data_IF_727992155177
#
_entry.id   IF_727992155177
#
_cell.length_a   1.000
_cell.length_b   1.000
_cell.length_c   1.000
_cell.angle_alpha   90.00
_cell.angle_beta   90.00
_cell.angle_gamma   90.00
#
_symmetry.space_group_name_H-M   'P 1'
#
loop_
_entity.id
_entity.type
_entity.pdbx_description
1 polymer ?
#
# COMPACT_ATOMS: atom_id res chain seq x y z
N UNK A 1 -14.30 -17.77 -13.32
CA UNK A 1 -12.86 -17.53 -13.46
C UNK A 1 -12.81 -17.28 -12.10
N UNK A 2 -11.64 -18.45 -11.40
CA UNK A 2 -11.36 -17.52 -9.94
C UNK A 2 -10.74 -16.86 -9.81
N UNK A 3 -11.27 -15.90 -8.90
CA UNK A 3 -10.58 -14.88 -8.26
C UNK A 3 -9.94 -15.10 -7.54
N UNK A 4 -8.42 -14.04 -7.87
CA UNK A 4 -7.17 -14.26 -7.03
C UNK A 4 -7.25 -13.01 -5.31
N UNK A 5 -7.25 -14.31 -4.58
CA UNK A 5 -7.66 -13.88 -2.89
C UNK A 5 -6.31 -12.89 -2.48
N UNK A 6 -6.86 -11.46 -1.67
CA UNK A 6 -5.23 -10.64 -1.72
C UNK A 6 -5.92 -10.46 0.00
N UNK A 7 -5.13 -9.98 1.48
CA UNK A 7 -5.05 -9.31 2.53
C UNK A 7 -4.21 -8.17 2.11
N UNK A 8 -5.30 -6.77 2.17
CA UNK A 8 -4.60 -5.32 2.32
C UNK A 8 -4.28 -5.26 3.66
N UNK A 9 -2.82 -4.90 3.67
CA UNK A 9 -1.89 -3.81 5.13
C UNK A 9 -1.74 -2.63 4.74
N UNK A 10 -2.69 -2.22 5.30
CA UNK A 10 -2.96 -0.17 4.79
C UNK A 10 -2.25 0.51 6.27
N UNK A 11 -2.25 1.87 5.80
CA UNK A 11 -2.07 3.06 6.95
C UNK A 11 -2.79 4.33 6.30
N UNK A 12 -4.42 3.69 6.61
CA UNK A 12 -5.31 4.16 5.28
C UNK A 12 -5.02 5.80 5.34
N UNK A 13 -4.59 6.75 4.49
CA UNK A 13 -4.29 7.64 4.04
C UNK A 13 -4.90 7.87 2.28
N UNK A 14 -4.27 8.83 1.58
CA UNK A 14 -5.08 9.38 0.79
C UNK A 14 -4.77 8.27 -0.52
N UNK A 15 -3.92 7.75 -1.05
CA UNK A 15 -3.50 6.62 -1.84
C UNK A 15 -4.08 5.43 -1.47
N UNK A 16 -3.70 4.95 -0.39
CA UNK A 16 -4.86 3.74 0.38
C UNK A 16 -5.78 3.20 0.01
N UNK A 17 -6.70 4.65 0.53
CA UNK A 17 -8.10 4.72 -0.09
C UNK A 17 -8.13 4.26 -1.66
N UNK A 18 -7.39 4.88 -2.41
CA UNK A 18 -7.36 4.37 -3.99
C UNK A 18 -7.56 2.70 -4.02
N UNK A 19 -6.11 2.18 -3.53
CA UNK A 19 -5.99 1.06 -3.32
C UNK A 19 -7.16 -0.20 -2.84
N UNK A 20 -7.61 0.44 -1.80
CA UNK A 20 -9.20 -0.17 -0.62
C UNK A 20 -9.97 -0.18 -1.90
N UNK A 21 -10.16 0.80 -2.91
CA UNK A 21 -11.43 0.97 -3.70
C UNK A 21 -11.00 -0.31 -5.35
N UNK A 22 -9.83 0.32 -5.57
CA UNK A 22 -9.69 -0.83 -6.88
C UNK A 22 -9.23 -2.13 -5.97
N UNK A 23 -8.91 -2.88 -5.25
CA UNK A 23 -9.00 -4.41 -4.80
C UNK A 23 -10.35 -4.34 -4.14
N UNK A 24 -10.94 -4.04 -3.96
CA UNK A 24 -12.91 -4.13 -3.23
C UNK A 24 -13.61 -4.34 -4.61
N UNK A 25 -13.32 -3.32 -5.80
CA UNK A 25 -14.19 -3.30 -6.93
C UNK A 25 -13.63 -4.14 -7.96
N UNK A 26 -12.55 -4.51 -8.05
CA UNK A 26 -12.08 -4.93 -9.03
C UNK A 26 -12.62 -6.61 -9.37
N UNK A 27 -12.86 -7.41 -10.41
CA UNK A 27 -14.15 -8.57 -10.70
C UNK A 27 -12.85 -9.78 -10.64
N UNK A 28 -11.66 -9.56 -10.73
CA UNK A 28 -10.85 -10.68 -10.95
C UNK A 28 -10.24 -11.19 -9.33
N UNK A 29 -10.37 -9.81 -8.77
CA UNK A 29 -10.08 -9.89 -6.99
C UNK A 29 -10.76 -10.47 -5.89
N UNK A 30 -10.44 -10.88 -4.69
CA UNK A 30 -11.15 -11.24 -3.97
C UNK A 30 -10.38 -10.31 -2.18
N UNK A 31 -10.80 -9.43 -1.94
CA UNK A 31 -10.20 -8.90 -1.38
C UNK A 31 -10.82 -9.66 0.08
N UNK A 32 -10.42 -10.37 0.63
CA UNK A 32 -10.70 -11.57 1.96
C UNK A 32 -10.27 -10.30 3.38
N UNK A 33 -9.50 -9.67 3.32
CA UNK A 33 -9.68 -8.78 4.74
C UNK A 33 -8.93 -7.78 4.44
N UNK A 34 -9.08 -6.77 5.44
CA UNK A 34 -7.67 -5.18 5.37
C UNK A 34 -7.12 -5.88 6.75
N UNK A 35 -6.17 -5.11 7.24
CA UNK A 35 -5.33 -5.19 8.54
C UNK A 35 -4.83 -3.58 8.30
N UNK A 36 -4.38 -3.26 9.46
CA UNK A 36 -4.71 -1.73 9.70
C UNK A 36 -3.56 -1.03 10.21
N UNK A 37 -2.08 -0.26 10.04
CA UNK A 37 -1.07 -0.68 10.94
C UNK A 37 -0.73 1.21 11.06
N UNK A 38 0.16 1.62 12.03
CA UNK A 38 0.21 3.11 12.28
C UNK A 38 1.39 3.49 10.85
N UNK A 39 0.97 4.86 10.05
CA UNK A 39 1.89 5.18 9.11
C UNK A 39 1.39 6.29 8.69
N UNK A 40 0.40 6.61 7.77
CA UNK A 40 0.23 8.20 7.67
C UNK A 40 -0.33 9.05 8.60
N UNK A 41 -1.32 8.27 9.21
CA UNK A 41 -2.21 8.59 10.19
C UNK A 41 -1.94 8.17 11.57
N UNK A 42 -2.85 8.19 12.99
CA UNK A 42 -2.20 7.62 13.74
C UNK A 42 -3.24 6.03 13.69
N UNK A 43 -3.21 5.05 13.59
CA UNK A 43 -3.94 3.91 13.22
C UNK A 43 -4.83 3.48 13.84
N UNK A 44 -5.66 4.35 14.72
CA UNK A 44 -7.34 4.07 15.12
C UNK A 44 -7.75 5.13 14.01
N UNK A 45 -7.50 6.50 13.30
CA UNK A 45 -7.80 7.25 12.11
C UNK A 45 -7.83 6.54 11.15
N UNK A 46 -6.84 5.97 10.76
CA UNK A 46 -6.26 4.96 9.69
C UNK A 46 -7.19 3.78 9.50
N UNK A 47 -8.06 3.43 10.61
CA UNK A 47 -8.80 2.39 10.77
C UNK A 47 -10.29 2.69 10.37
N UNK A 48 -10.90 3.70 11.17
CA UNK A 48 -11.97 4.55 10.62
C UNK A 48 -11.82 5.20 9.50
N UNK A 49 -10.90 5.68 8.42
CA UNK A 49 -10.67 6.00 7.29
C UNK A 49 -10.95 4.62 6.31
N UNK A 50 -9.88 3.46 6.55
CA UNK A 50 -10.41 2.23 5.73
C UNK A 50 -12.13 1.63 5.95
N UNK A 51 -12.75 2.15 7.43
CA UNK A 51 -14.23 1.61 7.05
C UNK A 51 -15.25 2.65 6.27
N UNK A 52 -14.73 3.99 6.64
CA UNK A 52 -14.98 4.60 5.53
C UNK A 52 -15.15 4.34 3.95
N UNK A 53 -13.76 4.31 3.71
CA UNK A 53 -13.50 4.52 2.28
C UNK A 53 -14.63 2.80 1.89
N UNK A 54 -14.49 2.07 2.41
CA UNK A 54 -15.15 0.45 2.30
C UNK A 54 -16.73 0.96 2.53
N UNK A 55 -17.06 1.51 3.30
CA UNK A 55 -19.08 1.57 3.04
C UNK A 55 -18.79 2.91 2.21
N UNK A 56 -18.12 3.54 1.88
CA UNK A 56 -18.39 4.74 0.78
C UNK A 56 -18.49 3.72 -1.02
N UNK A 57 -18.06 2.63 -0.85
CA UNK A 57 -18.49 1.96 -2.33
C UNK A 57 -19.07 1.06 -2.19
N UNK A 58 -19.77 0.74 -1.23
CA UNK A 58 -20.66 -0.25 -0.49
C UNK A 58 -19.80 -1.65 -0.50
N UNK A 59 -19.05 -1.90 0.15
CA UNK A 59 -18.16 -2.82 0.08
C UNK A 59 -17.78 -3.00 1.72
N UNK A 60 -18.88 -2.76 2.54
CA UNK A 60 -18.93 -2.62 4.22
C UNK A 60 -19.17 -4.26 4.45
N UNK A 61 -19.19 -5.55 3.60
CA UNK A 61 -18.87 -6.66 4.41
C UNK A 61 -17.06 -6.96 4.39
N UNK A 62 -16.26 -6.23 3.64
CA UNK A 62 -15.30 -6.55 4.02
C UNK A 62 -14.34 -6.66 5.60
N UNK A 63 -14.17 -7.37 5.84
CA UNK A 63 -13.88 -7.37 7.56
C UNK A 63 -12.31 -6.30 7.81
N UNK A 64 -12.54 -5.27 8.62
CA UNK A 64 -11.58 -4.49 9.14
C UNK A 64 -10.24 -4.76 9.97
N UNK A 65 -9.33 -5.30 10.41
CA UNK A 65 -8.90 -5.17 11.51
C UNK A 65 -7.47 -4.64 12.22
N UNK A 66 -8.06 -3.60 13.25
CA UNK A 66 -6.64 -2.58 13.58
C UNK A 66 -5.22 -3.45 13.54
N UNK A 67 -3.84 -3.13 13.82
CA UNK A 67 -3.00 -3.74 14.09
C UNK A 67 -1.78 -2.45 14.89
N UNK A 68 -0.61 -2.87 14.90
CA UNK A 68 0.24 -2.09 15.47
C UNK A 68 0.01 -0.84 15.41
N UNK A 69 0.01 0.25 16.64
CA UNK A 69 -0.11 1.17 16.66
C UNK A 69 1.25 2.52 16.71
N UNK A 70 2.38 1.16 16.85
CA UNK A 70 3.93 2.01 16.72
C UNK A 70 4.46 1.11 15.93
N UNK A 71 5.92 1.58 15.76
CA UNK A 71 7.01 0.65 15.05
C UNK A 71 7.15 -0.94 15.88
N UNK A 72 7.62 -1.64 14.96
CA UNK A 72 7.80 -3.16 15.44
C UNK A 72 9.06 -3.35 16.77
N UNK A 73 10.07 -2.30 16.93
CA UNK A 73 11.30 -2.18 17.87
C UNK A 73 11.45 -1.12 17.75
N UNK A 74 11.02 0.26 17.77
CA UNK A 74 11.12 1.55 18.27
C UNK A 74 10.24 2.02 18.88
N UNK A 75 10.42 3.48 20.17
CA UNK A 75 9.36 3.66 21.05
C UNK A 75 8.27 4.35 19.80
N UNK A 76 8.95 4.97 18.45
CA UNK A 76 8.09 5.62 17.30
C UNK A 76 9.07 5.82 16.27
N UNK A 77 8.22 6.20 15.40
CA UNK A 77 8.84 6.55 13.76
C UNK A 77 10.15 7.20 14.16
N UNK A 78 11.70 7.04 13.48
CA UNK A 78 12.97 7.64 13.30
C UNK A 78 12.77 9.58 13.68
N UNK A 79 11.76 10.00 13.05
CA UNK A 79 11.47 11.00 13.51
C UNK A 79 10.11 10.94 13.63
N UNK A 80 9.94 11.38 15.18
CA UNK A 80 8.85 11.54 15.84
C UNK A 80 7.19 11.76 15.29
N UNK A 81 6.35 11.71 14.96
CA UNK A 81 5.50 12.55 13.97
C UNK A 81 4.86 14.07 14.86
N UNK A 82 5.28 14.77 14.49
CA UNK A 82 4.94 16.63 14.83
C UNK A 82 3.51 16.65 14.50
N UNK A 83 2.98 17.03 15.82
CA UNK A 83 1.59 17.46 16.07
C UNK A 83 1.37 18.82 15.33
N UNK A 84 0.17 19.19 14.57
CA UNK A 84 -0.29 20.21 13.63
C UNK A 84 0.15 20.70 12.53
N UNK A 85 0.45 21.83 12.52
CA UNK A 85 1.47 21.79 11.17
C UNK A 85 2.61 21.43 11.09
N UNK A 86 2.93 20.36 11.56
CA UNK A 86 4.09 19.29 11.49
C UNK A 86 3.54 17.91 10.95
N UNK A 87 2.26 17.64 11.12
CA UNK A 87 1.32 16.49 10.78
C UNK A 87 1.60 16.16 9.02
N UNK A 88 1.26 14.81 8.58
CA UNK A 88 1.26 14.48 6.91
C UNK A 88 0.35 15.60 6.52
N UNK A 89 1.43 16.39 5.51
CA UNK A 89 0.68 17.01 4.10
C UNK A 89 -0.16 16.23 3.43
N UNK A 90 0.29 15.15 3.36
CA UNK A 90 -0.14 14.49 1.39
C UNK A 90 -1.52 13.76 2.39
N UNK A 91 -1.82 13.45 3.99
CA UNK A 91 -2.81 12.82 4.74
C UNK A 91 -3.28 13.39 5.29
N UNK A 92 -4.64 13.95 5.32
CA UNK A 92 -5.65 14.53 5.89
C UNK A 92 -5.95 13.73 7.25
N UNK A 93 -6.73 13.80 8.46
CA UNK A 93 -7.40 13.02 9.32
C UNK A 93 -8.84 12.48 8.81
N UNK A 94 -9.05 12.92 7.81
CA UNK A 94 -10.46 13.10 7.45
C UNK A 94 -9.87 12.63 5.83
N UNK A 95 -11.04 12.09 4.79
CA UNK A 95 -10.94 11.67 3.52
C UNK A 95 -12.12 11.93 3.30
N UNK A 96 -12.12 12.62 1.53
CA UNK A 96 -13.12 13.51 1.24
C UNK A 96 -14.35 12.22 0.99
N UNK A 97 -14.53 11.22 1.72
CA UNK A 97 -15.87 10.18 2.23
C UNK A 97 -16.74 10.57 3.24
N UNK A 98 -17.65 10.21 3.15
CA UNK A 98 -18.88 10.27 4.44
C UNK A 98 -18.54 9.59 5.54
N UNK A 99 -19.18 9.76 6.87
CA UNK A 99 -18.35 8.98 8.16
C UNK A 99 -19.44 7.67 7.76
N UNK A 100 -18.83 6.53 8.97
CA UNK A 100 -19.01 5.31 9.15
C UNK A 100 -19.68 5.21 10.44
N UNK A 101 -20.07 4.07 10.17
CA UNK A 101 -21.31 3.75 12.03
C UNK A 101 -20.43 2.57 12.24
N UNK A 102 -19.89 1.67 10.87
CA UNK A 102 -19.29 0.55 10.99
C UNK A 102 -18.14 0.61 12.25
N UNK A 103 -17.51 -0.87 12.64
CA UNK A 103 -16.89 -0.89 14.17
C UNK A 103 -15.88 -2.21 12.89
N UNK A 104 -14.30 -1.67 13.58
CA UNK A 104 -14.06 -2.79 12.99
C UNK A 104 -13.81 -4.26 13.95
N UNK A 105 -12.97 -5.06 13.57
CA UNK A 105 -13.05 -6.29 14.30
C UNK A 105 -12.78 -6.14 15.58
N UNK A 106 -13.24 -7.23 16.53
CA UNK A 106 -12.81 -7.15 17.77
C UNK A 106 -11.01 -8.05 18.05
N UNK A 107 -11.17 -9.00 17.10
CA UNK A 107 -9.57 -9.52 16.88
C UNK A 107 -8.90 -8.53 16.15
N UNK A 108 -7.36 -8.92 16.73
CA UNK A 108 -6.07 -7.95 16.16
C UNK A 108 -5.34 -8.13 14.99
N UNK A 109 -5.08 -7.22 14.59
CA UNK A 109 -4.04 -7.97 12.67
C UNK A 109 -3.74 -8.72 12.72
N UNK A 110 -2.71 -8.81 13.56
CA UNK A 110 -1.98 -9.90 13.77
C UNK A 110 -1.85 -10.95 14.02
N UNK A 111 -3.39 -11.15 14.95
CA UNK A 111 -3.80 -12.61 15.30
C UNK A 111 -4.71 -12.84 13.85
N UNK A 112 -5.25 -12.11 13.26
CA UNK A 112 -6.11 -12.50 12.11
C UNK A 112 -5.22 -13.02 11.25
N UNK A 113 -4.23 -12.46 10.74
CA UNK A 113 -2.84 -12.89 9.64
C UNK A 113 -2.61 -14.42 9.82
N UNK A 114 -2.33 -14.51 11.17
CA UNK A 114 -1.56 -15.71 11.48
C UNK A 114 -2.53 -16.62 11.51
N UNK A 115 -3.77 -16.71 11.71
CA UNK A 115 -5.23 -17.38 11.73
C UNK A 115 -5.61 -17.88 10.35
N UNK A 116 -5.62 -16.81 10.10
CA UNK A 116 -6.13 -17.23 8.38
C UNK A 116 -5.23 -17.75 7.59
N UNK A 117 -4.00 -17.40 7.33
CA UNK A 117 -3.10 -18.26 6.35
C UNK A 117 -2.54 -19.38 7.08
N UNK A 118 -2.99 -19.80 8.73
CA UNK A 118 -2.80 -21.26 8.61
C UNK A 118 -4.49 -22.32 8.69
N UNK A 119 -5.56 -21.50 8.22
CA UNK A 119 -6.53 -22.06 7.94
C UNK A 119 -6.70 -21.97 6.25
N UNK A 120 -5.97 -21.25 5.89
CA UNK A 120 -6.24 -20.79 4.43
C UNK A 120 -6.23 -22.55 3.56
N UNK A 121 -7.14 -22.76 2.71
CA UNK A 121 -7.00 -23.59 1.59
C UNK A 121 -6.59 -23.00 0.07
N UNK A 122 -6.73 -22.17 -0.07
CA UNK A 122 -6.36 -21.44 -1.11
C UNK A 122 -5.31 -20.00 -1.10
N UNK A 123 -4.80 -20.24 -2.37
CA UNK A 123 -3.44 -18.91 -2.13
C UNK A 123 -4.22 -17.48 -1.90
N UNK A 124 -3.42 -16.94 -0.81
CA UNK A 124 -4.24 -15.39 -0.14
C UNK A 124 -2.99 -14.89 -0.78
N UNK A 125 -2.46 -13.61 -1.32
CA UNK A 125 -1.48 -12.93 -1.49
C UNK A 125 -1.40 -11.77 -0.68
N UNK A 126 -0.20 -12.02 0.13
CA UNK A 126 -0.44 -10.45 1.07
C UNK A 126 0.51 -9.11 0.63
N UNK A 127 -0.53 -8.14 0.82
CA UNK A 127 -0.54 -6.77 0.08
C UNK A 127 0.12 -5.39 0.73
N UNK A 128 0.96 -5.20 1.68
CA UNK A 128 1.45 -4.45 3.04
C UNK A 128 1.46 -3.25 1.90
N UNK A 129 0.79 -2.25 2.04
CA UNK A 129 1.05 -0.76 1.43
C UNK A 129 1.06 0.95 2.40
N UNK A 130 1.37 -0.20 3.91
CA UNK A 130 1.94 0.59 4.88
C UNK A 130 2.94 0.25 5.29
N UNK A 131 3.70 0.49 6.73
CA UNK A 131 4.90 -0.17 7.60
C UNK A 131 4.71 -1.41 7.44
N UNK A 132 5.74 -2.25 7.50
CA UNK A 132 5.59 -3.59 7.76
C UNK A 132 5.68 -4.29 9.11
N UNK A 133 5.21 -3.62 10.04
CA UNK A 133 5.24 -3.91 11.65
C UNK A 133 4.50 -5.00 11.56
N UNK A 134 3.00 -5.04 11.31
CA UNK A 134 2.28 -6.07 11.14
C UNK A 134 2.60 -7.67 10.90
N UNK A 135 3.02 -7.33 10.02
CA UNK A 135 3.91 -8.61 9.17
C UNK A 135 4.91 -9.06 9.87
N UNK A 136 5.89 -8.14 10.11
CA UNK A 136 7.30 -8.17 10.85
C UNK A 136 6.94 -9.06 12.47
N UNK A 137 5.44 -8.57 12.96
CA UNK A 137 4.95 -9.25 14.61
C UNK A 137 4.38 -10.06 14.21
N UNK A 138 3.76 -10.83 13.28
CA UNK A 138 3.26 -11.91 13.17
C UNK A 138 4.62 -13.04 12.68
N UNK A 139 5.00 -12.76 11.78
CA UNK A 139 6.67 -13.79 11.54
C UNK A 139 7.23 -13.64 12.60
N UNK A 140 7.28 -12.87 13.85
CA UNK A 140 7.91 -12.70 14.88
C UNK A 140 7.07 -14.20 16.33
N UNK A 141 5.83 -14.04 15.97
CA UNK A 141 5.14 -14.85 16.72
C UNK A 141 4.57 -16.11 15.85
N UNK A 142 4.76 -16.43 14.51
CA UNK A 142 4.45 -17.75 13.65
C UNK A 142 5.19 -17.63 12.85
N UNK A 143 6.68 -17.94 12.91
CA UNK A 143 7.89 -18.07 11.34
C UNK A 143 7.47 -18.81 10.08
N UNK A 144 6.66 -19.78 10.64
CA UNK A 144 5.71 -20.84 9.18
C UNK A 144 5.19 -20.11 8.38
N UNK A 145 4.36 -18.96 8.38
CA UNK A 145 3.93 -17.67 7.69
C UNK A 145 4.74 -17.61 6.09
N UNK A 146 5.75 -17.77 6.93
CA UNK A 146 6.96 -17.74 5.44
C UNK A 146 6.65 -18.57 4.20
N UNK A 147 5.95 -19.84 4.89
CA UNK A 147 5.56 -20.85 3.77
C UNK A 147 4.59 -20.94 3.35
N UNK A 148 3.48 -20.24 4.18
CA UNK A 148 2.04 -20.32 3.83
C UNK A 148 1.18 -18.69 3.15
N UNK A 149 2.56 -18.20 3.18
CA UNK A 149 2.74 -16.84 1.86
C UNK A 149 2.84 -16.71 0.56
N UNK A 150 1.66 -17.36 -0.22
CA UNK A 150 2.52 -17.90 -1.42
C UNK A 150 2.88 -16.53 -2.52
N UNK A 151 2.60 -15.48 -2.07
CA UNK A 151 3.22 -14.17 -2.58
C UNK A 151 2.81 -13.10 -1.30
N UNK A 152 3.93 -11.88 -1.67
CA UNK A 152 3.92 -10.62 -1.12
C UNK A 152 4.23 -9.42 -2.05
N UNK A 153 3.49 -8.69 -2.25
CA UNK A 153 3.76 -7.61 -2.75
C UNK A 153 3.97 -5.94 -2.36
N UNK A 154 4.96 -5.76 -2.32
CA UNK A 154 4.87 -4.25 -0.96
C UNK A 154 5.45 -3.33 -2.13
N UNK A 155 4.35 -2.02 -1.27
CA UNK A 155 4.52 -0.72 -1.76
C UNK A 155 5.69 -0.06 -0.89
N UNK A 156 6.57 0.45 -1.27
CA UNK A 156 7.81 1.10 -0.32
C UNK A 156 8.98 0.98 -0.60
N UNK A 157 10.06 1.76 -0.53
CA UNK A 157 11.46 1.53 -0.53
C UNK A 157 11.70 2.25 -1.71
N UNK A 158 13.20 2.78 -1.89
CA UNK A 158 13.78 3.91 -3.29
C UNK A 158 14.86 3.48 -3.72
N UNK A 159 15.40 2.86 -4.90
CA UNK A 159 16.79 3.13 -5.28
C UNK A 159 17.50 4.18 -5.65
N UNK A 160 16.85 5.16 -6.73
CA UNK A 160 17.55 6.06 -6.97
C UNK A 160 16.70 7.45 -5.90
N UNK A 161 15.86 7.65 -5.76
CA UNK A 161 15.06 8.39 -4.55
C UNK A 161 14.83 7.92 -3.29
N UNK A 162 14.35 8.82 -2.30
CA UNK A 162 13.26 8.52 -1.06
C UNK A 162 12.53 10.27 -0.95
N UNK A 163 11.63 9.97 -0.25
CA UNK A 163 10.32 11.14 -0.72
C UNK A 163 10.42 11.27 1.43
N UNK A 164 11.08 10.71 2.41
CA UNK A 164 11.13 11.42 3.52
C UNK A 164 12.30 11.62 4.50
N UNK A 165 13.34 10.76 3.89
CA UNK A 165 14.93 11.43 3.93
C UNK A 165 15.24 11.40 2.63
N UNK A 166 16.57 12.05 2.45
CA UNK A 166 17.50 11.77 0.91
C UNK A 166 17.45 10.39 0.59
N UNK A 167 17.61 9.35 1.56
CA UNK A 167 18.17 7.73 1.53
C UNK A 167 16.70 7.07 1.73
N UNK A 168 15.66 7.61 1.97
CA UNK A 168 14.23 6.85 2.09
C UNK A 168 13.09 7.06 2.13
N UNK A 169 12.72 5.97 1.32
CA UNK A 169 10.82 5.79 1.50
C UNK A 169 10.08 6.01 2.60
N UNK A 170 8.93 6.39 3.09
CA UNK A 170 8.33 6.44 4.02
C UNK A 170 8.01 5.22 4.80
N UNK A 171 7.44 4.32 3.80
CA UNK A 171 6.85 3.19 4.50
C UNK A 171 7.99 2.36 5.51
N UNK A 172 8.96 1.99 5.01
CA UNK A 172 10.86 1.49 4.72
C UNK A 172 11.36 2.19 5.65
N UNK A 173 10.91 3.58 6.12
CA UNK A 173 11.65 4.28 6.72
C UNK A 173 10.93 4.54 8.64
N UNK A 174 9.42 4.24 8.34
CA UNK A 174 8.91 3.97 9.98
C UNK A 174 8.75 3.17 10.50
N UNK A 175 9.35 2.27 9.55
CA UNK A 175 10.19 0.87 10.28
C UNK A 175 10.77 -0.35 9.49
N UNK A 176 12.07 0.12 9.57
CA UNK A 176 13.36 -0.75 9.25
C UNK A 176 13.35 -1.40 9.81
N UNK A 177 13.53 -2.15 10.65
CA UNK A 177 13.68 -3.09 11.40
C UNK A 177 12.26 -4.29 10.94
N UNK A 178 11.05 -3.90 11.09
CA UNK A 178 10.29 -4.24 10.47
C UNK A 178 10.23 -4.89 9.23
N UNK A 179 10.82 -4.12 7.91
CA UNK A 179 11.34 -3.93 6.59
C UNK A 179 12.57 -4.88 6.49
N UNK A 180 13.75 -4.32 7.27
CA UNK A 180 14.50 -5.64 7.27
C UNK A 180 14.55 -7.10 7.80
N UNK A 181 13.54 -7.25 8.55
CA UNK A 181 12.84 -8.61 8.99
C UNK A 181 12.03 -9.38 7.62
N UNK A 182 10.90 -8.48 7.02
CA UNK A 182 10.23 -9.03 6.10
C UNK A 182 10.95 -9.43 4.47
N UNK A 183 11.48 -8.33 3.90
CA UNK A 183 12.62 -8.28 2.98
C UNK A 183 13.76 -9.55 3.03
N UNK A 184 13.96 -10.10 4.34
CA UNK A 184 14.84 -11.33 4.61
C UNK A 184 14.42 -12.39 5.37
N UNK A 185 12.50 -12.65 5.28
CA UNK A 185 11.86 -13.42 6.00
C UNK A 185 12.28 -15.10 5.06
N UNK A 186 12.36 -14.85 3.80
CA UNK A 186 12.71 -16.28 3.09
C UNK A 186 11.11 -16.78 2.37
N UNK A 187 10.42 -15.56 2.22
CA UNK A 187 9.25 -15.76 1.13
C UNK A 187 9.96 -16.07 -0.22
N UNK A 188 9.04 -16.78 -0.44
CA UNK A 188 9.20 -17.40 -2.50
C UNK A 188 9.24 -16.37 -3.23
N UNK A 189 8.36 -15.54 -2.68
CA UNK A 189 8.07 -14.57 -4.09
C UNK A 189 7.55 -13.03 -3.17
N UNK A 190 8.00 -12.24 -3.84
CA UNK A 190 8.51 -10.98 -2.89
C UNK A 190 8.19 -10.05 -4.09
N UNK A 191 7.24 -9.10 -4.49
CA UNK A 191 7.77 -8.07 -5.43
C UNK A 191 7.74 -6.55 -4.48
N UNK A 192 8.39 -6.10 -4.82
CA UNK A 192 8.70 -4.63 -4.35
C UNK A 192 8.59 -3.63 -5.20
N UNK A 193 7.22 -2.77 -4.89
CA UNK A 193 6.86 -1.57 -5.87
C UNK A 193 7.62 -0.31 -5.07
N UNK A 194 8.59 0.05 -5.17
CA UNK A 194 9.38 1.42 -4.64
C UNK A 194 9.10 2.48 -5.55
N UNK A 195 9.43 3.90 -5.31
CA UNK A 195 9.33 4.69 -5.42
C UNK A 195 10.08 5.14 -6.68
N UNK A 196 10.70 4.26 -7.52
CA UNK A 196 11.12 4.41 -8.78
C UNK A 196 10.14 3.82 -9.80
N UNK A 197 9.37 3.09 -9.31
CA UNK A 197 7.86 2.94 -10.38
C UNK A 197 6.95 3.44 -10.20
N UNK A 198 6.38 3.92 -8.81
CA UNK A 198 5.31 4.76 -8.56
C UNK A 198 5.84 5.98 -8.73
N UNK A 199 6.83 6.67 -9.01
CA UNK A 199 6.55 7.82 -10.27
C UNK A 199 6.55 8.31 -11.19
N UNK A 200 6.25 6.80 -11.85
CA UNK A 200 6.14 6.23 -13.72
C UNK A 200 4.83 6.13 -14.02
N UNK A 201 3.97 5.64 -12.77
CA UNK A 201 2.70 5.96 -12.92
C UNK A 201 1.94 7.09 -12.47
N UNK A 202 1.90 8.24 -13.02
CA UNK A 202 1.61 9.52 -12.36
C UNK A 202 0.39 9.40 -12.98
N UNK A 203 -0.58 10.61 -12.26
CA UNK A 203 -2.27 10.73 -12.32
C UNK A 203 -2.30 12.12 -12.37
N UNK A 204 -2.74 12.23 -14.26
CA UNK A 204 -2.97 13.67 -13.81
C UNK A 204 -4.65 14.43 -13.26
N UNK A 205 -4.39 16.02 -14.03
CA UNK A 205 -5.59 16.46 -13.64
C UNK A 205 -6.51 16.17 -14.52
N UNK A 206 -6.59 16.21 -15.92
CA UNK A 206 -7.19 15.11 -16.91
C UNK A 206 -8.22 14.23 -16.48
N UNK A 207 -6.69 13.17 -15.85
CA UNK A 207 -7.28 11.89 -14.95
C UNK A 207 -8.23 11.97 -14.20
N UNK A 208 -8.14 12.80 -13.60
CA UNK A 208 -8.98 13.50 -12.30
C UNK A 208 -10.21 13.93 -12.83
N UNK A 209 -10.31 15.09 -13.90
CA UNK A 209 -12.09 14.88 -14.75
C UNK A 209 -12.29 13.86 -15.47
N UNK A 210 -11.75 13.00 -15.61
CA UNK A 210 -12.30 11.76 -16.55
C UNK A 210 -12.72 10.78 -15.45
N UNK A 211 -12.02 10.65 -14.01
CA UNK A 211 -12.74 9.88 -13.28
C UNK A 211 -13.95 10.61 -12.47
N UNK A 212 -14.10 12.07 -12.03
CA UNK A 212 -14.76 12.43 -11.94
C UNK A 212 -15.85 12.46 -12.91
N UNK A 213 -15.79 12.46 -14.12
CA UNK A 213 -16.92 12.35 -14.76
C UNK A 213 -18.27 10.97 -14.60
N UNK A 214 -17.21 9.69 -14.45
CA UNK A 214 -17.82 8.41 -14.31
C UNK A 214 -19.05 9.35 -13.30
N UNK A 215 -18.83 9.94 -12.24
CA UNK A 215 -20.79 10.43 -11.45
C UNK A 215 -20.94 8.86 -10.16
N UNK A 216 -20.09 7.97 -9.93
CA UNK A 216 -19.56 6.56 -9.29
C UNK A 216 -18.70 7.51 -7.99
N UNK A 217 -19.59 6.89 -6.79
CA UNK A 217 -18.46 7.34 -5.43
C UNK A 217 -17.15 6.93 -5.96
N UNK A 218 -16.58 5.75 -6.14
CA UNK A 218 -15.11 5.34 -6.18
C UNK A 218 -14.46 6.15 -6.94
N UNK A 219 -15.43 6.89 -8.50
CA UNK A 219 -14.37 8.34 -9.56
C UNK A 219 -14.57 9.07 -8.97
N UNK A 220 -15.21 10.10 -7.85
CA UNK A 220 -15.61 11.16 -7.47
C UNK A 220 -14.87 11.36 -6.46
N UNK A 221 -14.65 9.87 -5.37
CA UNK A 221 -13.73 10.04 -3.93
C UNK A 221 -12.16 10.42 -4.90
N UNK A 222 -11.80 9.36 -5.50
CA UNK A 222 -10.30 9.46 -6.10
C UNK A 222 -9.84 10.82 -7.07
N UNK A 223 -10.74 11.15 -7.44
CA UNK A 223 -10.58 12.50 -8.23
C UNK A 223 -10.32 13.83 -7.46
N UNK A 224 -11.06 13.96 -5.96
CA UNK A 224 -10.80 15.16 -5.03
C UNK A 224 -9.56 14.30 -4.28
N UNK A 225 -9.40 12.95 -3.73
CA UNK A 225 -7.86 12.91 -3.46
C UNK A 225 -6.77 13.39 -4.27
N UNK A 226 -6.88 12.74 -5.57
CA UNK A 226 -5.84 13.13 -6.32
C UNK A 226 -5.20 14.16 -6.49
N UNK A 227 -6.54 15.09 -6.69
CA UNK A 227 -6.34 16.44 -6.76
C UNK A 227 -5.62 17.20 -5.50
N UNK A 228 -6.30 16.81 -4.47
CA UNK A 228 -5.69 17.29 -2.87
C UNK A 228 -3.81 17.19 -3.17
N UNK A 229 -3.85 15.82 -3.73
CA UNK A 229 -2.49 15.33 -3.49
C UNK A 229 -1.15 15.60 -4.89
N UNK A 230 -1.92 16.40 -5.85
CA UNK A 230 -1.67 17.07 -7.35
C UNK A 230 -1.24 18.46 -6.25
N UNK A 231 -1.73 19.21 -5.92
CA UNK A 231 -1.59 20.57 -5.29
C UNK A 231 -0.37 20.48 -4.45
N UNK A 232 -0.59 19.31 -3.41
CA UNK A 232 0.05 19.34 -2.09
C UNK A 232 1.66 18.93 -2.96
N UNK A 233 1.77 17.72 -3.90
CA UNK A 233 3.39 17.89 -4.89
C UNK A 233 3.70 18.93 -5.04
N UNK A 234 3.01 19.86 -6.03
CA UNK A 234 3.46 20.88 -6.45
C UNK A 234 4.43 22.08 -5.55
N UNK A 235 3.47 22.15 -4.40
CA UNK A 235 3.72 22.93 -3.69
C UNK A 235 5.31 22.16 -2.79
N UNK A 236 5.25 20.74 -2.29
CA UNK A 236 6.36 20.62 -1.20
C UNK A 236 7.27 19.29 -1.83
N UNK A 237 6.79 18.54 -3.20
CA UNK A 237 7.96 17.54 -3.49
C UNK A 237 7.18 17.08 -5.18
N UNK A 238 8.05 18.28 -6.36
CA UNK A 238 7.19 18.32 -7.18
C UNK A 238 7.76 16.90 -8.54
N UNK A 239 6.59 16.73 -8.90
CA UNK A 239 7.10 15.87 -10.22
C UNK A 239 7.53 15.79 -11.18
N UNK A 240 8.00 14.98 -11.92
CA UNK A 240 8.68 15.61 -13.19
C UNK A 240 7.42 16.06 -14.30
N UNK A 241 6.48 15.70 -14.06
CA UNK A 241 5.70 16.50 -15.03
C UNK A 241 4.41 16.85 -14.36
N UNK A 242 4.27 18.73 -14.47
CA UNK A 242 3.13 19.55 -13.86
C UNK A 242 2.01 18.75 -13.44
N UNK A 243 1.02 18.94 -12.75
CA UNK A 243 0.17 19.04 -12.88
C UNK A 243 -0.48 17.52 -12.59
N UNK A 244 0.27 16.07 -11.78
CA UNK A 244 0.44 14.70 -11.86
C UNK A 244 1.16 14.90 -10.70
N UNK A 245 0.88 13.33 -9.93
CA UNK A 245 0.97 13.01 -8.49
C UNK A 245 1.00 11.45 -8.82
N UNK A 246 1.74 10.98 -7.63
CA UNK A 246 1.85 9.12 -8.03
C UNK A 246 0.59 8.47 -6.94
N UNK A 247 -0.18 7.48 -7.39
CA UNK A 247 -0.99 6.77 -6.33
C UNK A 247 -0.43 5.57 -6.04
N UNK A 248 0.65 5.65 -5.27
CA UNK A 248 1.93 4.40 -4.79
C UNK A 248 1.41 3.37 -4.86
N UNK A 249 0.00 3.05 -3.66
CA UNK A 249 -0.39 2.26 -3.10
C UNK A 249 -1.09 1.01 -4.19
N UNK A 250 -2.66 1.84 -4.99
CA UNK A 250 -2.99 1.36 -6.23
C UNK A 250 -2.33 0.76 -7.36
N UNK A 251 -0.73 0.92 -7.39
CA UNK A 251 0.06 0.21 -8.45
C UNK A 251 0.14 -1.28 -8.05
N UNK A 252 0.30 -1.68 -6.91
CA UNK A 252 0.86 -3.19 -6.44
C UNK A 252 -0.90 -3.63 -6.28
N UNK A 253 -2.10 -3.06 -6.51
CA UNK A 253 -3.07 -3.87 -6.72
C UNK A 253 -3.42 -4.05 -8.13
N UNK A 254 -2.74 -2.88 -8.98
CA UNK A 254 -3.22 -2.98 -10.94
C UNK A 254 -2.16 -3.59 -11.05
N UNK A 255 -1.18 -3.92 -10.19
CA UNK A 255 0.23 -5.52 -10.57
C UNK A 255 -0.36 -6.61 -10.50
N UNK A 256 -1.35 -7.02 -9.16
CA UNK A 256 -1.77 -7.98 -9.20
C UNK A 256 -2.85 -8.73 -10.23
N UNK A 257 -3.06 -7.31 -11.02
CA UNK A 257 -4.92 -7.66 -12.21
C UNK A 257 -3.44 -7.78 -13.62
N UNK A 258 -2.82 -7.08 -13.74
CA UNK A 258 -1.78 -7.01 -15.09
C UNK A 258 -0.39 -6.76 -14.60
N UNK A 259 0.22 -7.64 -14.09
CA UNK A 259 1.73 -7.80 -13.97
C UNK A 259 2.38 -6.84 -15.22
N UNK A 260 2.53 -7.14 -16.69
CA UNK A 260 2.64 -5.89 -17.34
C UNK A 260 2.71 -4.50 -17.04
N UNK A 261 1.96 -4.34 -16.39
CA UNK A 261 2.25 -2.84 -15.78
C UNK A 261 3.25 -2.42 -15.24
N UNK A 262 3.73 -3.65 -14.54
CA UNK A 262 5.31 -3.21 -13.85
C UNK A 262 6.54 -3.94 -14.81
N UNK A 263 7.56 -3.30 -14.69
CA UNK A 263 8.74 -3.60 -15.04
C UNK A 263 9.68 -4.09 -14.42
N UNK A 264 9.62 -5.02 -13.80
CA UNK A 264 10.67 -5.37 -12.80
C UNK A 264 12.22 -6.39 -12.99
N UNK A 265 12.99 -6.48 -12.06
CA UNK A 265 14.41 -7.00 -12.06
C UNK A 265 14.77 -7.98 -10.97
N UNK A 266 14.99 -9.21 -11.13
CA UNK A 266 15.24 -10.07 -9.53
C UNK A 266 16.75 -9.76 -9.24
N UNK A 267 16.32 -9.09 -7.80
CA UNK A 267 17.72 -8.37 -7.76
C UNK A 267 17.82 -9.14 -6.01
N UNK A 268 18.83 -8.74 -4.90
CA UNK A 268 19.05 -8.48 -3.98
C UNK A 268 18.67 -7.09 -3.20
N UNK A 269 17.50 -7.05 -1.82
CA UNK A 269 17.63 -5.76 -1.58
C UNK A 269 18.01 -6.42 0.15
N UNK A 270 18.47 -5.55 0.56
CA UNK A 270 18.42 -5.25 2.44
C UNK A 270 18.05 -4.06 2.80
N UNK A 271 17.27 -3.55 4.24
CA UNK A 271 17.09 -2.46 4.82
C UNK A 271 18.52 -1.69 5.55
N UNK A 272 19.10 -0.69 5.09
CA UNK A 272 19.50 -0.11 6.71
C UNK A 272 18.74 0.34 7.98
N UNK A 273 18.90 -0.27 8.63
CA UNK A 273 18.13 -0.25 10.30
C UNK A 273 18.88 0.79 11.40
N UNK A 274 20.39 1.26 11.36
CA UNK A 274 20.78 1.49 12.04
C UNK A 274 22.01 2.80 11.59
N UNK A 275 22.40 2.83 10.17
CA UNK A 275 23.21 3.82 9.98
C UNK A 275 22.45 5.46 10.22
N UNK A 276 23.16 6.44 10.62
CA UNK A 276 22.83 8.00 10.88
C UNK A 276 22.27 8.63 9.71
N UNK A 277 22.47 8.81 8.58
CA UNK A 277 21.82 9.18 7.56
C UNK A 277 21.25 8.31 6.47
N UNK A 278 21.11 6.90 5.99
CA UNK A 278 20.25 5.92 5.30
C UNK A 278 20.04 5.13 5.68
N UNK A 279 19.12 5.31 7.32
CA UNK A 279 17.89 4.55 8.31
C UNK A 279 16.90 4.58 7.03
N UNK A 280 16.23 3.42 6.86
CA UNK A 280 15.22 3.12 5.82
C UNK A 280 15.97 2.95 4.62
N UNK A 281 16.33 2.94 4.29
CA UNK A 281 17.30 3.00 2.97
C UNK A 281 17.03 1.82 2.47
N UNK A 282 16.46 1.21 1.07
CA UNK A 282 16.47 -0.31 0.57
C UNK A 282 17.47 0.11 -0.28
N UNK A 283 18.47 -0.80 0.10
CA UNK A 283 19.96 -1.27 -0.73
C UNK A 283 20.02 -2.37 -1.73
N UNK A 284 19.48 -1.79 -3.20
CA UNK A 284 18.95 -2.93 -3.70
C UNK A 284 20.10 -2.89 -4.91
N UNK A 285 21.02 -4.17 -5.01
CA UNK A 285 22.34 -4.31 -5.49
C UNK A 285 22.14 -4.75 -6.90
N UNK A 286 21.90 -3.93 -7.90
CA UNK A 286 21.49 -3.40 -9.18
C UNK A 286 22.68 -3.83 -9.77
N UNK A 287 24.10 -4.34 -9.47
CA UNK A 287 25.27 -4.51 -9.99
C UNK A 287 25.80 -5.74 -9.39
N UNK A 288 25.16 -6.41 -8.77
CA UNK A 288 25.83 -7.54 -7.86
C UNK A 288 27.16 -7.77 -7.08
N UNK A 289 27.44 -6.66 -6.16
CA UNK A 289 28.18 -6.17 -5.46
C UNK A 289 28.31 -7.32 -4.32
N UNK A 290 27.25 -7.78 -3.78
CA UNK A 290 27.01 -8.17 -2.52
C UNK A 290 27.30 -9.50 -2.29
N UNK A 291 27.01 -10.04 -3.25
CA UNK A 291 27.62 -11.87 -3.48
C UNK A 291 25.95 -12.57 -3.10
N UNK A 292 25.24 -11.20 -2.79
CA UNK A 292 23.88 -12.32 -1.85
C UNK A 292 23.26 -12.81 -3.11
N UNK A 293 22.52 -13.96 -2.85
CA UNK A 293 21.21 -14.26 -3.56
C UNK A 293 19.96 -12.92 -3.67
N UNK A 294 19.35 -13.43 -4.84
CA UNK A 294 18.34 -12.05 -5.10
C UNK A 294 17.03 -12.47 -4.60
N UNK A 295 16.77 -11.79 -3.49
CA UNK A 295 15.60 -12.06 -2.61
C UNK A 295 14.12 -11.09 -3.06
N UNK A 296 14.01 -10.47 -4.14
CA UNK A 296 12.95 -9.79 -4.26
C UNK A 296 12.77 -9.31 -6.14
N UNK A 297 11.92 -9.52 -6.59
CA UNK A 297 11.44 -8.58 -7.77
C UNK A 297 10.91 -7.36 -7.49
N UNK A 298 12.36 -6.32 -7.92
CA UNK A 298 12.06 -4.78 -7.79
C UNK A 298 11.69 -4.34 -9.21
N UNK A 299 10.08 -3.81 -8.86
CA UNK A 299 10.11 -2.71 -9.80
C UNK A 299 10.59 -1.23 -10.13
N UNK A 300 11.07 -1.42 -11.42
CA UNK A 300 12.12 0.19 -11.93
C UNK A 300 11.04 0.96 -12.59
N UNK A 301 10.12 0.49 -13.12
CA UNK A 301 9.09 1.29 -14.20
C UNK A 301 8.02 0.82 -14.25
N UNK A 302 6.58 1.58 -14.88
CA UNK A 302 5.38 1.45 -14.54
C UNK A 302 4.50 1.78 -16.01
N UNK A 303 3.76 0.86 -16.43
CA UNK A 303 3.11 1.98 -17.48
C UNK A 303 2.08 2.47 -17.00
N UNK A 304 1.88 3.94 -17.16
CA UNK A 304 1.16 4.72 -17.02
C UNK A 304 -0.69 4.85 -17.23
N UNK A 305 -0.25 4.40 -18.66
CA UNK A 305 -1.46 4.70 -19.16
C UNK A 305 -2.35 3.34 -19.05
N UNK A 306 -1.66 1.98 -18.85
CA UNK A 306 -2.54 0.99 -17.93
C UNK A 306 -3.37 1.57 -17.15
N UNK A 307 -1.88 1.98 -16.01
CA UNK A 307 -3.01 1.99 -14.53
C UNK A 307 -4.04 2.98 -14.25
N UNK A 308 -3.71 4.20 -15.52
CA UNK A 308 -4.93 4.99 -15.49
C UNK A 308 -6.25 4.58 -15.74
N UNK A 309 -6.09 3.64 -17.09
CA UNK A 309 -7.22 2.97 -17.77
C UNK A 309 -7.91 2.17 -16.99
N UNK A 310 -7.05 1.25 -16.07
CA UNK A 310 -7.63 0.13 -14.98
C UNK A 310 -8.42 0.73 -14.30
N UNK A 311 -7.83 2.19 -13.61
CA UNK A 311 -8.92 2.98 -12.32
C UNK A 311 -10.18 3.58 -13.30
N UNK A 312 -9.52 3.98 -14.47
CA UNK A 312 -10.94 4.49 -14.84
C UNK A 312 -12.01 3.32 -15.38
N UNK A 313 -11.54 2.08 -15.77
CA UNK A 313 -12.69 1.28 -16.50
C UNK A 313 -13.15 0.74 -15.33
N UNK A 314 -12.65 0.53 -13.91
CA UNK A 314 -12.76 -0.08 -12.97
C UNK A 314 -14.17 0.60 -11.88
N UNK A 315 -13.80 2.23 -11.64
CA UNK A 315 -14.34 3.00 -11.37
C UNK A 315 -15.89 3.32 -11.79
N UNK A 316 -15.88 3.17 -13.58
CA UNK A 316 -17.08 3.07 -13.73
C UNK A 316 -18.17 2.67 -13.69
N UNK A 317 -17.69 1.02 -13.14
CA UNK A 317 -18.87 -0.53 -12.88
C UNK A 317 -19.79 0.36 -11.54
N UNK A 318 -20.94 0.00 -12.01
CA UNK A 318 -22.31 0.24 -11.00
C UNK A 318 -21.84 -0.63 -9.80
N UNK A 319 -21.77 0.39 -8.42
CA UNK A 319 -21.83 -0.33 -7.06
C UNK A 319 -23.15 -1.02 -6.97
N UNK A 320 -23.11 -2.41 -6.45
CA UNK A 320 -24.86 -3.32 -5.95
C UNK A 320 -25.06 -4.17 -6.50
N UNK A 321 -24.93 -4.66 -8.09
CA UNK A 321 -24.81 -6.13 -8.39
C UNK A 321 -24.46 -6.86 -7.81
N UNK A 322 -24.86 -7.17 -6.65
CA UNK A 322 -24.41 -8.40 -7.01
C UNK A 322 -24.25 -9.33 -7.77
N UNK A 323 -23.07 -10.24 -8.25
CA UNK A 323 -23.27 -11.09 -8.72
C UNK A 323 -23.93 -11.82 -8.80
N UNK A 324 -25.13 -11.58 -9.77
CA UNK A 324 -26.42 -12.58 -9.06
C UNK A 324 -25.19 -14.09 -10.03
N UNK A 325 -25.72 -15.23 -9.33
CA UNK A 325 -25.46 -16.86 -9.31
C UNK A 325 -25.29 -16.93 -10.63
#
# INVERSE_FOLDING_TARGET
MTRRKLILDVDTGTDDAVALMLAALHPALELVGVTVVNGNVPVSVCTDNTLRVLDHIGRGDIPVFEGADRPFMRPDFPMPRGTGEQGSKYHGETLPVPPTTRQKQEKRAVEYLIETYRAATDPITLVPVGTLTNIAAALAVEPKLVGLIPEVVIMGGGHEIGNVTPAAEFNIWGDPEAAERVLNAGFEKVTLVPLDATHRALVSYDDCDRLAALGTPAGTATAEIVRFRIDTHEKWQRMPIRGTAPVHDALCIAFLVDPTILTTRRLNVVVEAAGTYTIGRTVIDVYGRSGRAPNADIAFDADPKKFVDMLAEIFARPHGAAASV
#
